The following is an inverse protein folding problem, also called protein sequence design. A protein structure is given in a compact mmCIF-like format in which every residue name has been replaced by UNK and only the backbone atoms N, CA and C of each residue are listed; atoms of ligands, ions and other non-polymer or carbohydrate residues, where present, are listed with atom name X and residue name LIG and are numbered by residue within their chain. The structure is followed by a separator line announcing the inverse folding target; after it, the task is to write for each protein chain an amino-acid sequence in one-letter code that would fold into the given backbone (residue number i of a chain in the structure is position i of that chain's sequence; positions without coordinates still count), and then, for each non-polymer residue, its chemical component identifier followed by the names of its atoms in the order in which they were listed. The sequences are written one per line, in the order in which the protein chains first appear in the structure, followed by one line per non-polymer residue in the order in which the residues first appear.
data_IF_616114989015
#
_entry.id   IF_616114989015
#
_cell.length_a   1.000
_cell.length_b   1.000
_cell.length_c   1.000
_cell.angle_alpha   90.00
_cell.angle_beta   90.00
_cell.angle_gamma   90.00
#
_symmetry.space_group_name_H-M   'P 1'
#
loop_
_entity.id
_entity.type
_entity.pdbx_description
1 polymer ?
#
# COMPACT_ATOMS: atom_id res chain seq x y z
N UNK A 1 -0.75 -29.43 -44.17
CA UNK A 1 -0.95 -30.10 -42.52
C UNK A 1 0.11 -29.83 -41.52
N UNK A 2 1.39 -30.44 -41.09
CA UNK A 2 2.39 -30.47 -40.33
C UNK A 2 2.73 -28.44 -40.12
N UNK A 3 3.10 -28.20 -40.88
CA UNK A 3 3.65 -26.92 -41.01
C UNK A 3 2.67 -25.61 -40.38
N UNK A 4 1.52 -26.00 -41.10
CA UNK A 4 0.37 -24.75 -40.10
C UNK A 4 -0.20 -25.74 -38.54
N UNK A 5 0.13 -27.07 -37.97
CA UNK A 5 0.35 -27.25 -37.04
C UNK A 5 1.21 -26.59 -35.89
N UNK A 6 2.62 -26.73 -36.74
CA UNK A 6 2.96 -25.92 -35.72
C UNK A 6 3.39 -24.60 -35.69
N UNK A 7 2.92 -23.80 -36.82
CA UNK A 7 2.42 -22.28 -36.49
C UNK A 7 1.45 -22.35 -35.64
N UNK A 8 0.42 -22.94 -35.26
CA UNK A 8 -0.26 -22.62 -34.35
C UNK A 8 -0.02 -23.04 -33.12
N UNK A 9 0.88 -23.79 -33.08
CA UNK A 9 1.79 -24.34 -31.74
C UNK A 9 2.47 -23.26 -30.88
N UNK A 10 3.08 -22.55 -32.29
CA UNK A 10 3.97 -21.27 -32.00
C UNK A 10 3.20 -20.16 -31.37
N UNK A 11 2.17 -20.12 -32.56
CA UNK A 11 0.84 -18.92 -31.98
C UNK A 11 0.67 -18.91 -30.34
N UNK A 12 0.17 -20.04 -30.34
CA UNK A 12 -0.29 -20.28 -28.62
C UNK A 12 0.93 -20.10 -27.70
N UNK A 13 2.11 -20.61 -27.88
CA UNK A 13 3.22 -20.53 -26.93
C UNK A 13 3.33 -18.91 -26.81
N UNK A 14 3.59 -18.18 -27.75
CA UNK A 14 4.01 -16.94 -27.63
C UNK A 14 2.35 -16.17 -26.79
N UNK A 15 0.90 -16.16 -27.06
CA UNK A 15 0.35 -16.10 -26.42
C UNK A 15 0.03 -16.58 -25.28
N UNK A 16 0.45 -17.64 -24.82
CA UNK A 16 0.50 -18.17 -23.20
C UNK A 16 1.88 -17.49 -22.49
N UNK A 17 3.16 -17.01 -22.92
CA UNK A 17 3.91 -16.32 -22.57
C UNK A 17 3.69 -15.13 -22.13
N UNK A 18 2.90 -14.32 -23.10
CA UNK A 18 2.20 -12.94 -23.34
C UNK A 18 1.62 -12.96 -22.02
N UNK A 19 0.53 -13.73 -22.13
CA UNK A 19 -0.70 -13.99 -20.78
C UNK A 19 -0.32 -14.71 -19.37
N UNK A 20 0.72 -14.78 -19.64
CA UNK A 20 1.97 -14.91 -17.64
C UNK A 20 2.15 -13.96 -17.89
N UNK A 21 3.11 -13.29 -18.67
CA UNK A 21 3.34 -12.31 -18.23
C UNK A 21 2.39 -10.92 -18.05
N UNK A 22 1.42 -10.38 -18.43
CA UNK A 22 0.82 -9.99 -18.33
C UNK A 22 -0.05 -9.93 -16.78
N UNK A 23 -0.14 -11.26 -16.31
CA UNK A 23 -0.83 -11.38 -15.15
C UNK A 23 0.55 -11.62 -13.92
N UNK A 24 1.38 -11.11 -14.16
CA UNK A 24 2.43 -11.10 -13.24
C UNK A 24 2.72 -9.37 -13.06
N UNK A 25 2.27 -8.87 -13.80
CA UNK A 25 2.57 -7.17 -13.65
C UNK A 25 1.23 -6.64 -13.63
N UNK A 26 0.00 -7.12 -13.28
CA UNK A 26 -1.20 -7.14 -13.00
C UNK A 26 -1.09 -6.54 -11.40
N UNK A 27 -2.14 -5.37 -11.97
CA UNK A 27 -2.49 -4.17 -10.45
C UNK A 27 -4.18 -4.40 -10.62
N UNK A 28 -4.07 -4.87 -9.45
CA UNK A 28 -6.01 -4.70 -8.77
C UNK A 28 -6.51 -2.96 -8.47
N UNK A 29 -6.79 -2.21 -8.89
CA UNK A 29 -7.12 -0.54 -9.44
C UNK A 29 -8.74 -0.48 -8.46
N UNK A 30 -8.15 -0.15 -6.84
CA UNK A 30 -9.74 0.26 -6.31
C UNK A 30 -10.82 0.91 -6.89
N UNK A 31 -10.59 1.55 -7.90
CA UNK A 31 -11.93 2.49 -8.65
C UNK A 31 -12.16 1.73 -9.71
N UNK A 32 -12.02 0.23 -9.96
CA UNK A 32 -12.43 -0.66 -11.13
C UNK A 32 -13.20 -1.90 -9.85
N UNK A 33 -13.19 -1.91 -8.64
CA UNK A 33 -14.17 -2.21 -7.93
C UNK A 33 -15.84 -2.29 -7.52
N UNK A 34 -16.27 -1.13 -8.85
CA UNK A 34 -17.20 -1.36 -8.84
C UNK A 34 -18.33 -0.41 -7.32
N UNK A 35 -17.48 -0.13 -6.95
CA UNK A 35 -18.05 0.89 -5.36
C UNK A 35 -17.36 2.36 -5.51
N UNK A 36 -18.07 3.64 -5.15
CA UNK A 36 -17.64 5.03 -5.52
C UNK A 36 -16.52 4.49 -4.29
N UNK A 37 -15.31 5.42 -4.61
CA UNK A 37 -14.12 5.82 -3.70
C UNK A 37 -14.03 7.20 -3.73
N UNK A 38 -13.36 7.50 -2.40
CA UNK A 38 -13.46 8.82 -2.06
C UNK A 38 -12.08 9.31 -1.19
N UNK A 39 -11.41 10.56 -1.43
CA UNK A 39 -9.85 10.48 -0.78
C UNK A 39 -10.38 11.48 0.69
N UNK A 40 -9.99 11.10 2.13
CA UNK A 40 -10.91 12.01 3.37
C UNK A 40 -9.38 11.97 3.80
N UNK A 41 -9.46 13.44 4.32
CA UNK A 41 -8.22 14.00 5.42
C UNK A 41 -9.14 13.32 6.86
N UNK A 42 -8.07 12.77 7.62
CA UNK A 42 -8.34 12.09 9.09
C UNK A 42 -8.10 13.87 10.12
N UNK A 43 -9.19 14.13 10.23
CA UNK A 43 -8.58 15.27 11.04
C UNK A 43 -8.63 15.13 12.66
N UNK A 44 -9.21 13.90 13.07
CA UNK A 44 -8.70 13.24 14.40
C UNK A 44 -8.03 11.85 14.34
N UNK A 45 -6.55 12.27 13.60
CA UNK A 45 -5.82 11.18 13.81
C UNK A 45 -5.53 10.50 15.16
N UNK A 46 -5.56 10.99 16.55
CA UNK A 46 -5.22 10.36 17.73
C UNK A 46 -6.45 9.82 18.16
N UNK A 47 -7.80 9.79 17.54
CA UNK A 47 -8.66 8.19 17.40
C UNK A 47 -8.90 7.37 16.66
N UNK A 48 -8.20 7.28 15.91
CA UNK A 48 -7.40 6.41 14.92
C UNK A 48 -6.66 5.13 15.86
N UNK A 49 -7.73 3.66 16.04
CA UNK A 49 -7.02 3.04 16.43
C UNK A 49 -7.38 1.85 15.67
N UNK A 50 -6.62 0.45 16.02
CA UNK A 50 -6.90 -1.29 15.97
C UNK A 50 -7.82 -1.08 15.69
N UNK A 51 -9.41 -0.64 16.64
CA UNK A 51 -10.71 -1.75 16.38
C UNK A 51 -11.33 -0.93 15.01
N UNK A 52 -10.89 0.25 14.69
CA UNK A 52 -11.13 0.99 13.14
C UNK A 52 -10.56 -0.07 11.97
N UNK A 53 -9.39 -0.08 12.07
CA UNK A 53 -8.48 -0.99 11.15
C UNK A 53 -9.17 -2.69 11.52
N UNK A 54 -9.85 -2.93 12.32
CA UNK A 54 -10.21 -4.63 12.48
C UNK A 54 -11.83 -3.84 11.47
N UNK A 55 -12.11 -3.11 11.99
CA UNK A 55 -13.52 -2.78 11.23
C UNK A 55 -13.95 -3.31 9.89
N UNK A 56 -12.51 -2.15 9.25
CA UNK A 56 -12.43 -1.91 7.76
C UNK A 56 -11.72 -3.08 7.52
N UNK A 57 -11.06 -4.17 8.20
CA UNK A 57 -10.82 -5.19 7.26
C UNK A 57 -11.92 -6.08 6.87
N UNK A 58 -12.99 -6.21 8.27
CA UNK A 58 -14.04 -7.28 8.09
C UNK A 58 -14.95 -6.87 6.95
N UNK A 59 -15.15 -5.75 6.78
CA UNK A 59 -15.79 -4.75 5.45
C UNK A 59 -15.26 -4.87 4.41
N UNK A 60 -13.44 -4.69 4.15
CA UNK A 60 -13.19 -4.61 3.17
C UNK A 60 -13.00 -6.15 2.55
N UNK A 61 -12.98 -7.19 3.54
CA UNK A 61 -12.76 -8.52 3.20
C UNK A 61 -13.86 -9.36 2.18
N UNK A 62 -15.09 -8.63 3.12
CA UNK A 62 -16.72 -9.72 2.43
C UNK A 62 -16.83 -8.83 0.82
N UNK A 63 -16.52 -7.86 0.85
CA UNK A 63 -16.53 -6.90 -0.84
C UNK A 63 -15.72 -6.96 -1.30
N UNK A 64 -14.33 -7.67 -0.69
CA UNK A 64 -12.70 -7.71 -1.78
C UNK A 64 -12.30 -6.38 -2.35
N UNK A 65 -12.70 -5.83 -1.35
CA UNK A 65 -11.97 -3.97 -1.53
C UNK A 65 -10.71 -3.62 -0.91
N UNK A 66 -9.61 -3.14 -1.62
CA UNK A 66 -8.90 -2.18 -0.85
C UNK A 66 -9.45 -0.98 -0.35
N UNK A 67 -7.86 -0.73 0.36
CA UNK A 67 -7.86 0.70 1.34
C UNK A 67 -6.84 0.95 0.99
N UNK A 68 -6.36 2.50 1.26
CA UNK A 68 -5.29 3.09 0.99
C UNK A 68 -5.06 4.14 2.35
N UNK A 69 -3.85 4.30 2.84
CA UNK A 69 -3.60 5.32 3.84
C UNK A 69 -2.48 6.22 3.38
N UNK A 70 -2.69 7.03 3.14
CA UNK A 70 -1.20 8.39 2.47
C UNK A 70 -1.20 9.03 3.73
N UNK A 71 0.37 9.56 4.20
CA UNK A 71 1.08 10.18 5.66
C UNK A 71 1.28 11.54 4.04
N UNK A 72 1.16 12.80 3.98
CA UNK A 72 1.72 13.85 3.97
C UNK A 72 2.50 14.43 4.40
N UNK A 73 3.57 14.88 4.40
CA UNK A 73 5.07 15.88 5.34
C UNK A 73 5.19 16.87 3.95
N UNK A 74 5.10 18.35 4.66
CA UNK A 74 5.56 19.19 3.99
C UNK A 74 6.24 20.27 5.02
N UNK A 75 7.18 20.50 5.03
CA UNK A 75 8.16 21.18 5.83
C UNK A 75 7.77 20.89 7.49
N UNK A 76 7.33 21.14 8.17
CA UNK A 76 6.95 20.71 9.64
C UNK A 76 5.77 20.13 9.50
N UNK A 77 4.62 20.52 8.67
CA UNK A 77 3.73 20.06 8.77
C UNK A 77 3.23 18.70 8.13
N UNK A 78 2.36 17.48 9.04
CA UNK A 78 1.72 16.24 8.34
C UNK A 78 0.25 16.27 8.51
N UNK A 79 -0.27 15.86 7.42
CA UNK A 79 -1.58 14.94 7.40
C UNK A 79 -1.52 13.38 7.27
N UNK A 80 -3.01 12.84 7.98
CA UNK A 80 -3.36 11.77 7.61
C UNK A 80 -4.33 11.52 7.08
N UNK A 81 -4.31 10.64 5.63
CA UNK A 81 -5.60 10.76 4.61
C UNK A 81 -5.76 9.00 4.35
N UNK A 82 -7.02 8.99 4.43
CA UNK A 82 -7.72 7.73 3.57
C UNK A 82 -8.02 7.81 2.36
N UNK A 83 -7.94 6.40 1.58
CA UNK A 83 -8.44 6.70 0.30
C UNK A 83 -9.10 4.95 0.62
N UNK A 84 -10.55 5.47 0.37
CA UNK A 84 -11.68 3.84 0.27
C UNK A 84 -12.99 4.35 0.17
N UNK A 85 -13.86 3.01 -0.04
CA UNK A 85 -15.13 3.10 -0.32
C UNK A 85 -15.85 4.18 0.46
N UNK A 86 -16.85 5.34 -0.32
CA UNK A 86 -17.37 6.12 0.58
C UNK A 86 -18.41 5.35 1.85
N UNK A 87 -19.34 4.63 1.07
CA UNK A 87 -20.00 3.92 1.77
C UNK A 87 -19.28 3.34 3.10
N UNK A 88 -18.41 3.12 3.07
CA UNK A 88 -17.55 2.13 4.37
C UNK A 88 -17.13 3.15 5.33
N UNK A 89 -16.48 4.18 4.50
CA UNK A 89 -15.86 5.43 5.58
C UNK A 89 -17.13 6.24 6.35
N UNK A 90 -18.08 6.41 5.62
CA UNK A 90 -18.90 7.24 6.56
C UNK A 90 -19.69 7.06 8.09
N UNK A 91 -18.98 5.52 7.83
CA UNK A 91 -19.57 5.06 9.34
C UNK A 91 -18.42 5.29 10.53
N UNK A 92 -17.73 6.14 9.99
CA UNK A 92 -16.33 6.06 10.62
C UNK A 92 -15.81 7.87 10.89
N UNK A 93 -17.01 8.30 10.02
CA UNK A 93 -17.18 10.01 9.68
C UNK A 93 -16.70 10.70 10.83
N UNK A 94 -18.38 10.57 11.88
CA UNK A 94 -18.30 11.55 12.95
C UNK A 94 -16.65 11.30 14.05
N UNK A 95 -16.15 10.07 14.10
CA UNK A 95 -15.18 9.81 15.02
C UNK A 95 -13.88 10.30 14.53
N UNK A 96 -13.58 9.86 12.95
CA UNK A 96 -12.24 10.05 13.03
C UNK A 96 -12.80 11.86 12.31
N UNK A 97 -13.42 12.69 12.17
CA UNK A 97 -13.85 13.45 11.43
C UNK A 97 -13.17 14.14 10.40
N UNK A 98 -13.56 13.19 9.30
CA UNK A 98 -13.10 12.61 7.90
C UNK A 98 -13.53 14.44 6.98
N UNK A 99 -12.92 14.43 6.25
CA UNK A 99 -13.04 15.40 5.29
C UNK A 99 -12.90 15.07 3.57
N UNK A 100 -13.56 15.02 3.00
CA UNK A 100 -13.49 14.46 1.69
C UNK A 100 -12.74 15.60 1.16
N UNK A 101 -11.59 14.98 0.45
CA UNK A 101 -10.91 16.47 -0.72
C UNK A 101 -10.41 15.45 -2.48
N UNK A 102 -9.79 16.23 -3.03
CA UNK A 102 -10.28 16.23 -3.92
C UNK A 102 -8.60 15.61 -4.69
N UNK A 103 -8.02 14.98 -5.63
CA UNK A 103 -7.02 14.06 -5.92
C UNK A 103 -5.72 14.89 -5.88
N UNK A 104 -5.37 15.77 -4.83
CA UNK A 104 -3.71 16.29 -4.88
C UNK A 104 -3.00 15.63 -5.60
N UNK A 105 -2.73 14.58 -5.54
CA UNK A 105 -1.90 13.31 -6.52
C UNK A 105 -1.79 13.98 -8.05
N UNK A 106 -2.63 14.55 -8.29
CA UNK A 106 -3.15 14.72 -9.88
C UNK A 106 -1.48 15.78 -10.78
N UNK A 107 -0.93 17.05 -9.94
CA UNK A 107 -0.18 17.99 -9.83
C UNK A 107 0.97 17.68 -10.02
N UNK A 108 1.85 16.52 -9.32
CA UNK A 108 3.18 16.25 -9.09
C UNK A 108 3.68 15.78 -10.72
N UNK A 109 4.27 16.50 -11.09
CA UNK A 109 5.21 16.05 -12.31
C UNK A 109 6.78 16.62 -12.52
N UNK A 110 7.67 17.25 -11.80
CA UNK A 110 8.59 17.95 -12.06
C UNK A 110 9.15 17.61 -10.83
N UNK A 111 10.89 17.54 -10.45
CA UNK A 111 11.54 17.05 -9.15
C UNK A 111 11.03 16.21 -8.43
N UNK A 112 10.48 15.53 -9.19
CA UNK A 112 10.03 13.93 -7.71
C UNK A 112 10.87 12.86 -7.92
N UNK A 113 11.02 12.31 -6.89
CA UNK A 113 11.33 10.54 -6.84
C UNK A 113 10.64 9.46 -6.65
N UNK A 114 10.29 8.92 -6.79
CA UNK A 114 9.52 7.79 -6.29
C UNK A 114 10.18 6.09 -6.05
N UNK A 115 9.11 5.48 -5.10
CA UNK A 115 9.73 4.14 -4.79
C UNK A 115 9.11 3.43 -4.11
N UNK A 116 8.58 2.02 -5.03
CA UNK A 116 7.75 0.93 -4.16
C UNK A 116 9.23 0.34 -3.12
N UNK A 117 8.59 0.18 -1.76
CA UNK A 117 9.19 -0.35 -0.59
C UNK A 117 9.02 -1.55 -0.55
N UNK A 118 9.56 -2.50 -0.76
CA UNK A 118 9.19 -4.08 -0.62
C UNK A 118 10.79 -4.54 0.76
N UNK A 119 10.37 -5.53 1.43
CA UNK A 119 10.85 -6.24 2.33
C UNK A 119 11.77 -7.20 1.70
N UNK A 120 13.42 -7.05 2.44
CA UNK A 120 14.60 -7.50 1.15
C UNK A 120 14.47 -9.15 2.00
N UNK A 121 14.13 -10.14 1.45
CA UNK A 121 14.33 -11.72 2.00
C UNK A 121 13.21 -12.34 1.89
N UNK A 122 13.50 -13.45 1.70
CA UNK A 122 12.13 -14.56 2.05
C UNK A 122 11.54 -14.70 3.28
N UNK A 123 12.34 -14.01 4.49
CA UNK A 123 11.78 -14.54 6.12
C UNK A 123 10.78 -13.34 5.89
N UNK A 124 9.78 -13.99 6.38
CA UNK A 124 8.39 -13.06 6.70
C UNK A 124 9.25 -11.99 7.55
N UNK A 125 8.29 -10.80 7.64
CA UNK A 125 8.75 -9.69 8.63
C UNK A 125 8.45 -9.92 10.05
N UNK A 126 9.43 -9.73 11.11
CA UNK A 126 9.01 -9.26 12.50
C UNK A 126 8.32 -8.59 12.91
N UNK A 127 7.91 -8.28 13.90
CA UNK A 127 6.78 -6.86 14.53
C UNK A 127 7.66 -5.79 14.74
N UNK A 128 8.89 -5.88 14.76
CA UNK A 128 10.28 -5.16 15.39
C UNK A 128 10.77 -4.99 14.08
N UNK A 129 10.50 -5.44 12.60
CA UNK A 129 11.35 -5.05 11.30
C UNK A 129 10.35 -3.88 11.30
N UNK A 130 8.50 -3.71 11.28
CA UNK A 130 7.51 -2.93 11.35
C UNK A 130 7.45 -1.87 11.86
N UNK A 131 8.51 -0.96 12.58
CA UNK A 131 8.29 -0.19 13.24
C UNK A 131 8.04 0.92 12.41
N UNK A 132 7.71 2.18 12.64
CA UNK A 132 7.17 3.76 12.06
C UNK A 132 8.78 3.81 11.43
N UNK A 133 9.26 3.38 10.44
CA UNK A 133 10.61 3.84 9.85
C UNK A 133 10.65 5.72 9.30
N UNK A 134 9.44 5.49 9.02
CA UNK A 134 9.57 7.30 8.61
C UNK A 134 9.81 8.38 10.06
N UNK A 135 9.39 8.27 10.66
CA UNK A 135 9.71 8.73 12.09
C UNK A 135 11.15 9.29 12.08
N UNK A 136 12.37 8.34 11.22
CA UNK A 136 13.90 8.95 11.30
C UNK A 136 13.79 9.27 10.20
N UNK A 137 13.07 10.12 9.19
CA UNK A 137 13.03 10.68 7.93
C UNK A 137 13.83 12.30 8.65
N UNK A 138 14.79 12.89 7.69
CA UNK A 138 15.10 14.10 8.39
C UNK A 138 13.64 15.10 8.22
N UNK A 139 13.74 15.98 8.91
CA UNK A 139 12.94 17.22 8.73
C UNK A 139 13.24 18.49 7.52
N UNK A 140 11.84 18.09 6.89
CA UNK A 140 11.82 18.90 5.02
C UNK A 140 12.12 20.65 5.58
N UNK A 141 12.19 20.96 4.49
CA UNK A 141 12.31 22.44 4.13
C UNK A 141 10.59 22.78 3.99
N UNK A 142 10.47 23.95 3.76
CA UNK A 142 8.84 24.58 3.05
C UNK A 142 8.80 24.02 2.22
N UNK A 143 9.66 23.92 1.10
CA UNK A 143 9.74 23.58 -0.44
C UNK A 143 9.58 22.67 -0.58
N UNK A 144 9.57 21.33 0.35
CA UNK A 144 10.19 19.83 0.63
C UNK A 144 8.88 19.43 0.84
N UNK A 145 8.96 18.47 0.12
CA UNK A 145 7.46 17.12 0.82
C UNK A 145 7.93 15.54 0.45
N UNK A 146 7.73 14.71 1.42
CA UNK A 146 7.13 13.63 1.50
C UNK A 146 6.14 12.94 1.50
N UNK A 147 5.77 12.33 1.18
CA UNK A 147 4.73 11.48 0.71
C UNK A 147 5.25 9.77 1.06
N UNK A 148 4.23 9.19 2.03
CA UNK A 148 4.09 7.58 1.92
C UNK A 148 2.71 6.87 2.21
N UNK A 149 2.49 5.91 0.87
CA UNK A 149 1.39 5.74 0.66
C UNK A 149 1.14 3.77 1.46
N UNK A 150 0.60 3.75 2.07
CA UNK A 150 -0.02 2.32 2.59
C UNK A 150 -1.39 1.39 2.00
N UNK A 151 -0.75 0.85 0.86
CA UNK A 151 -2.06 -0.07 -0.04
C UNK A 151 -2.18 -1.04 0.59
N UNK A 152 -3.62 -0.80 1.26
CA UNK A 152 -4.25 -2.31 2.44
C UNK A 152 -4.79 -3.30 1.25
N UNK A 153 -4.87 -4.63 1.12
CA UNK A 153 -5.93 -5.25 0.22
C UNK A 153 -6.07 -6.22 2.28
N UNK A 154 -7.04 -6.68 2.36
CA UNK A 154 -7.47 -7.39 3.59
C UNK A 154 -7.23 -9.03 3.39
N UNK A 155 -6.39 -9.68 4.01
CA UNK A 155 -5.68 -10.85 3.70
C UNK A 155 -6.99 -11.74 4.36
N UNK A 156 -7.46 -13.17 3.66
CA UNK A 156 -8.34 -14.31 4.26
C UNK A 156 -7.51 -15.46 5.26
N UNK A 157 -5.78 -15.19 4.87
CA UNK A 157 -5.19 -16.39 6.63
C UNK A 157 -5.03 -15.45 7.68
N UNK A 158 -5.70 -16.29 8.55
CA UNK A 158 -5.34 -15.90 10.04
C UNK A 158 -4.14 -16.40 10.41
N UNK A 159 -3.39 -15.99 11.32
CA UNK A 159 -2.21 -16.17 11.88
C UNK A 159 -2.52 -15.99 13.11
N UNK A 160 -2.05 -17.38 14.05
CA UNK A 160 -2.25 -17.44 14.67
C UNK A 160 -1.14 -17.41 16.22
N UNK A 161 -1.33 -16.75 16.90
CA UNK A 161 0.12 -16.51 18.12
C UNK A 161 1.72 -17.83 18.14
N UNK A 162 0.88 -18.64 17.49
CA UNK A 162 1.93 -19.80 17.78
C UNK A 162 2.57 -19.82 16.11
N UNK A 163 1.87 -19.09 15.58
CA UNK A 163 2.26 -19.17 13.82
C UNK A 163 1.89 -19.57 13.03
N UNK A 164 0.88 -20.50 13.43
CA UNK A 164 0.00 -21.58 12.06
C UNK A 164 -0.86 -20.33 11.52
N UNK A 165 -1.21 -20.99 10.64
CA UNK A 165 -1.93 -20.21 9.39
C UNK A 165 -3.38 -21.34 9.08
N UNK A 166 -4.67 -20.51 9.16
CA UNK A 166 -5.54 -21.04 8.79
C UNK A 166 -5.98 -20.90 7.33
N UNK A 167 -7.04 -20.85 6.76
CA UNK A 167 -8.05 -20.25 5.57
C UNK A 167 -9.44 -19.90 5.94
N UNK A 168 -9.45 -18.80 6.32
CA UNK A 168 -10.97 -18.33 6.42
C UNK A 168 -12.20 -18.33 5.26
N UNK A 169 -12.69 -19.74 5.34
CA UNK A 169 -13.88 -19.55 4.32
C UNK A 169 -15.17 -18.43 4.50
N UNK A 170 -15.73 -17.88 3.02
CA UNK A 170 -16.63 -16.73 3.72
C UNK A 170 -17.89 -17.17 4.66
N UNK A 171 -17.76 -18.49 4.39
CA UNK A 171 -19.04 -19.07 5.60
C UNK A 171 -19.11 -18.91 7.21
N UNK A 172 -19.62 -17.38 7.29
CA UNK A 172 -20.25 -17.35 8.46
C UNK A 172 -19.64 -17.18 10.07
N UNK A 173 -19.23 -16.26 10.25
CA UNK A 173 -19.77 -15.35 11.73
C UNK A 173 -19.27 -16.09 13.15
N UNK A 174 -18.22 -16.70 12.39
CA UNK A 174 -17.22 -17.19 13.94
C UNK A 174 -15.91 -16.23 14.22
N UNK A 175 -16.10 -14.87 14.62
CA UNK A 175 -14.80 -13.61 15.08
C UNK A 175 -14.13 -15.26 16.24
N UNK A 176 -13.26 -15.95 15.68
CA UNK A 176 -12.27 -17.08 16.65
C UNK A 176 -11.66 -16.28 17.60
N UNK A 177 -11.81 -16.55 18.58
CA UNK A 177 -11.26 -15.83 19.83
C UNK A 177 -9.95 -16.22 19.52
N UNK A 178 -8.77 -15.20 19.22
CA UNK A 178 -7.29 -14.98 19.41
C UNK A 178 -6.80 -15.81 17.90
N UNK A 179 -7.64 -15.21 16.28
CA UNK A 179 -6.97 -14.23 15.30
C UNK A 179 -6.94 -13.37 14.85
N UNK A 180 -5.35 -13.01 15.06
CA UNK A 180 -5.33 -11.48 14.55
C UNK A 180 -5.16 -11.51 13.04
N UNK A 181 -6.26 -10.67 12.54
CA UNK A 181 -7.02 -10.28 11.23
C UNK A 181 -5.16 -9.31 10.69
N UNK A 182 -5.24 -9.92 9.39
CA UNK A 182 -4.22 -9.53 8.62
C UNK A 182 -4.38 -8.20 7.24
N UNK A 183 -3.56 -7.26 7.22
CA UNK A 183 -3.73 -7.02 5.74
C UNK A 183 -2.52 -7.30 4.73
N UNK A 184 -2.68 -7.68 3.49
CA UNK A 184 -1.57 -7.66 2.82
C UNK A 184 -1.28 -6.08 2.59
N UNK A 185 0.13 -5.69 2.67
CA UNK A 185 0.34 -4.11 2.41
C UNK A 185 1.80 -4.05 1.27
N UNK A 186 1.04 -3.03 0.99
CA UNK A 186 2.29 -2.64 -0.44
C UNK A 186 2.85 -1.15 0.40
N UNK A 187 4.16 -0.15 0.08
CA UNK A 187 3.78 0.68 0.85
C UNK A 187 4.68 1.61 -0.37
N UNK A 188 4.37 2.52 -0.77
CA UNK A 188 5.03 3.39 -1.51
C UNK A 188 5.84 4.72 -0.93
N UNK A 189 6.39 5.61 -1.12
CA UNK A 189 7.15 6.48 -1.10
C UNK A 189 7.52 7.47 -2.29
N UNK A 190 7.07 9.00 -1.84
CA UNK A 190 7.47 9.88 -3.13
C UNK A 190 8.34 10.88 -2.78
N UNK A 191 9.04 11.84 -2.89
CA UNK A 191 9.86 12.87 -2.30
C UNK A 191 9.79 13.73 -3.59
N UNK A 192 9.49 15.06 -3.58
CA UNK A 192 9.64 16.39 -4.06
C UNK A 192 10.91 17.22 -3.01
N UNK A 193 11.56 17.64 -3.76
CA UNK A 193 12.75 18.37 -3.26
C UNK A 193 12.81 19.31 -5.39
N UNK A 194 12.82 20.61 -5.04
CA UNK A 194 13.47 21.41 -6.29
C UNK A 194 14.79 21.45 -6.17
N UNK A 195 15.75 21.06 -5.31
CA UNK A 195 17.37 20.74 -5.02
C UNK A 195 16.83 19.49 -5.22
N UNK A 196 18.29 19.62 -6.51
CA UNK A 196 18.52 17.96 -7.23
C UNK A 196 19.70 17.47 -6.33
N UNK A 197 20.38 18.12 -5.61
CA UNK A 197 21.56 17.40 -4.67
C UNK A 197 20.57 17.07 -3.75
N UNK A 198 20.05 17.52 -2.59
CA UNK A 198 19.37 17.13 -2.25
C UNK A 198 18.53 16.25 -2.23
N UNK A 199 17.60 16.29 -3.17
CA UNK A 199 17.11 15.14 -3.84
C UNK A 199 17.47 14.18 -3.71
N UNK A 200 18.79 14.32 -4.22
CA UNK A 200 19.31 12.61 -3.99
C UNK A 200 20.29 12.28 -2.83
N UNK A 201 20.58 13.23 -1.76
CA UNK A 201 20.71 12.63 -0.60
C UNK A 201 19.41 12.39 0.20
N UNK A 202 18.59 12.91 -0.04
CA UNK A 202 16.94 12.18 0.88
C UNK A 202 17.10 10.87 0.19
N UNK A 203 17.26 10.70 -1.03
CA UNK A 203 16.38 9.42 -1.75
C UNK A 203 17.49 8.49 -1.08
N UNK A 204 18.57 8.70 -0.70
CA UNK A 204 19.60 7.95 -0.35
C UNK A 204 19.53 7.36 1.13
N UNK A 205 19.44 8.24 1.91
CA UNK A 205 18.50 8.15 2.92
C UNK A 205 17.31 7.47 3.25
N UNK A 206 16.31 8.02 2.66
CA UNK A 206 15.05 6.72 2.58
C UNK A 206 15.42 5.12 2.13
N UNK A 207 16.78 4.94 1.32
CA UNK A 207 16.93 3.73 0.82
C UNK A 207 17.55 3.05 2.45
N UNK A 208 18.38 3.87 3.30
CA UNK A 208 18.99 3.16 3.83
C UNK A 208 18.56 3.54 5.44
N UNK A 209 16.61 3.99 5.48
CA UNK A 209 16.53 4.06 6.81
C UNK A 209 15.84 3.07 7.25
N UNK A 210 15.99 1.41 6.60
CA UNK A 210 15.91 0.40 7.87
C UNK A 210 17.59 -0.53 6.75
N UNK A 211 18.16 -0.38 7.11
CA UNK A 211 18.92 -1.65 6.27
C UNK A 211 18.89 -2.45 6.49
N UNK A 212 19.23 -3.05 5.25
CA UNK A 212 19.01 -4.68 4.89
C UNK A 212 17.50 -5.08 4.88
N UNK A 213 16.41 -4.01 5.34
CA UNK A 213 15.45 -4.65 5.65
C UNK A 213 14.20 -3.95 4.61
N UNK A 214 14.21 -2.48 4.20
CA UNK A 214 13.69 -1.86 3.13
C UNK A 214 14.44 -1.64 1.86
N UNK A 215 13.96 -2.08 0.94
CA UNK A 215 15.27 -1.87 -0.52
C UNK A 215 13.93 -1.71 -1.51
N UNK A 216 14.43 -0.66 -2.05
CA UNK A 216 13.78 -0.20 -3.52
C UNK A 216 13.91 -2.17 -4.56
N UNK A 217 12.20 -2.72 -4.74
CA UNK A 217 11.84 -3.99 -5.40
C UNK A 217 12.62 -3.45 -6.65
N UNK A 218 12.90 -4.85 -6.87
CA UNK A 218 14.16 -4.50 -8.19
C UNK A 218 13.62 -4.41 -9.43
N UNK A 219 12.17 -4.24 -9.27
CA UNK A 219 10.82 -3.95 -10.37
C UNK A 219 11.95 -2.52 -11.82
N UNK A 220 11.80 -2.85 -12.59
CA UNK A 220 12.02 -1.30 -13.42
C UNK A 220 10.94 -0.85 -13.78
N UNK A 221 10.61 -0.38 -12.34
CA UNK A 221 9.20 0.79 -12.41
C UNK A 221 10.04 2.15 -12.84
N UNK A 222 9.99 3.07 -13.74
CA UNK A 222 9.95 4.66 -13.70
C UNK A 222 9.63 5.03 -12.80
N UNK A 223 9.78 6.53 -12.02
CA UNK A 223 9.22 7.05 -11.06
C UNK A 223 7.80 7.74 -11.61
N UNK A 224 7.89 7.31 -13.05
CA UNK A 224 6.27 8.27 -13.67
C UNK A 224 5.17 6.85 -13.19
N UNK A 225 5.44 5.59 -13.81
CA UNK A 225 5.54 4.73 -13.50
C UNK A 225 4.39 4.47 -11.78
N UNK A 226 5.58 4.44 -11.04
CA UNK A 226 5.29 4.51 -9.69
C UNK A 226 4.32 5.42 -9.22
N UNK A 227 4.40 6.84 -9.83
CA UNK A 227 3.57 7.71 -9.42
C UNK A 227 2.27 7.44 -10.36
N UNK A 228 1.42 7.01 -11.14
CA UNK A 228 0.51 6.67 -11.31
C UNK A 228 -0.07 5.54 -10.71
N UNK A 229 0.88 4.97 -10.06
CA UNK A 229 0.49 3.45 -9.29
C UNK A 229 0.13 4.23 -7.87
N UNK A 230 0.74 4.93 -7.38
CA UNK A 230 0.22 6.31 -6.23
C UNK A 230 -0.78 6.76 -6.66
N UNK A 231 -1.46 7.48 -7.45
CA UNK A 231 -2.14 8.26 -8.16
C UNK A 231 -3.86 7.26 -8.55
N UNK A 232 -3.51 5.72 -9.17
CA UNK A 232 -4.64 4.78 -8.84
C UNK A 232 -4.72 4.02 -7.23
N UNK A 233 -3.69 4.24 -6.61
CA UNK A 233 -4.05 3.50 -4.92
C UNK A 233 -4.01 1.99 -5.85
N UNK A 234 -3.59 1.43 -6.38
CA UNK A 234 -3.39 0.44 -7.21
C UNK A 234 -2.38 -0.50 -5.96
N UNK A 235 -2.52 -1.97 -6.37
CA UNK A 235 -2.18 -2.99 -5.48
C UNK A 235 -1.53 -4.27 -6.01
N UNK A 236 -0.85 -4.29 -6.24
CA UNK A 236 0.16 -5.58 -6.70
C UNK A 236 0.10 -6.55 -6.12
N UNK A 237 -0.93 -7.90 -5.99
CA UNK A 237 -0.36 -8.93 -5.44
C UNK A 237 1.28 -9.44 -5.33
N UNK A 238 1.94 -9.49 -4.29
CA UNK A 238 3.28 -9.80 -4.14
C UNK A 238 3.27 -10.88 -3.11
N UNK A 239 4.33 -11.62 -3.35
CA UNK A 239 4.79 -12.69 -1.93
C UNK A 239 5.64 -11.54 -1.49
N UNK A 240 6.37 -10.77 -1.59
CA UNK A 240 7.18 -10.19 -0.78
C UNK A 240 6.42 -8.90 -0.62
N UNK A 241 4.95 -8.66 -0.90
CA UNK A 241 4.64 -7.79 0.31
C UNK A 241 4.22 -8.30 1.91
N UNK A 242 5.07 -7.16 2.47
CA UNK A 242 4.17 -7.46 4.05
C UNK A 242 2.83 -8.23 4.37
N UNK A 243 2.49 -9.34 4.98
CA UNK A 243 1.74 -9.32 5.71
C UNK A 243 1.66 -8.53 7.24
N UNK A 244 0.68 -7.28 7.64
CA UNK A 244 1.07 -6.48 8.53
C UNK A 244 -0.71 -6.80 9.95
N UNK A 245 -0.53 -7.13 10.96
CA UNK A 245 -1.71 -6.90 11.52
C UNK A 245 -1.93 -5.37 11.56
N UNK A 246 -3.33 -4.98 12.43
CA UNK A 246 -4.38 -4.11 12.61
C UNK A 246 -3.34 -2.76 13.37
N UNK A 247 -2.40 -3.37 14.46
CA UNK A 247 -1.82 -3.00 15.34
C UNK A 247 -0.63 -2.48 14.71
N UNK A 248 0.57 -2.76 13.64
CA UNK A 248 1.48 -3.23 12.74
C UNK A 248 1.05 -1.92 12.05
N UNK A 249 -0.48 -1.78 11.07
CA UNK A 249 -0.57 -0.88 10.43
C UNK A 249 -0.45 0.42 11.23
N UNK A 250 -1.12 0.58 13.12
CA UNK A 250 -1.31 1.95 13.51
C UNK A 250 0.13 2.25 13.89
N UNK A 251 1.28 1.57 14.43
CA UNK A 251 2.15 1.65 14.29
C UNK A 251 2.73 2.32 13.56
N UNK A 252 2.72 2.06 11.94
CA UNK A 252 3.49 2.96 10.50
C UNK A 252 2.66 4.00 10.50
N UNK A 253 1.25 4.41 10.48
CA UNK A 253 0.70 5.40 10.75
C UNK A 253 0.61 6.59 11.56
N UNK A 254 0.90 6.02 12.89
CA UNK A 254 1.33 6.89 13.90
C UNK A 254 2.90 7.69 13.88
N UNK A 255 2.90 8.85 13.18
CA UNK A 255 4.26 9.75 13.53
C UNK A 255 4.06 10.18 15.42
#
# INVERSE_FOLDING_TARGET
MILWILLFILVLAISFVLAVQSMKDYQEIPSQAGEEYGIFLIRKPFQFSSDVLASLHRDCLNLGLIISFERLVKGAKSALVIYGPKKLLVNHQKMLDLLELEDYATNAKDGISAWEVGLRGSKKPTTEDVKNYFKMFPSLSENEQFWWQLVLSPNKETVFPDGNKETLFPDGNKDLPNTTKSFQAQIRAVLLSPDQDKRVNLAKMLQNLVPEKLTKLPKAFSDAQIIDFYQKRSLRRDKNNPLLTSEEVLQLLLL
#
